data_IF_366420134322
#
_entry.id   IF_366420134322
#
_cell.length_a   1.000
_cell.length_b   1.000
_cell.length_c   1.000
_cell.angle_alpha   90.00
_cell.angle_beta   90.00
_cell.angle_gamma   90.00
#
_symmetry.space_group_name_H-M   'P 1'
#
loop_
_entity.id
_entity.type
_entity.pdbx_description
1 polymer ?
#
# COMPACT_ATOMS: atom_id res chain seq x y z
N UNK A 1 -26.49 -19.71 -35.07
CA UNK A 1 -25.11 -19.08 -35.81
C UNK A 1 -24.42 -18.45 -35.34
N UNK A 2 -24.53 -17.75 -33.94
CA UNK A 2 -23.22 -17.01 -33.91
C UNK A 2 -22.27 -17.77 -33.37
N UNK A 3 -22.63 -19.02 -32.81
CA UNK A 3 -21.79 -19.92 -32.05
C UNK A 3 -20.63 -20.67 -33.38
N UNK A 4 -21.16 -20.86 -34.30
CA UNK A 4 -20.00 -21.34 -35.37
C UNK A 4 -19.12 -20.25 -35.96
N UNK A 5 -19.69 -19.17 -36.04
CA UNK A 5 -19.21 -17.92 -36.29
C UNK A 5 -17.35 -17.70 -35.54
N UNK A 6 -18.26 -17.79 -34.09
CA UNK A 6 -17.30 -17.45 -33.18
C UNK A 6 -16.20 -18.54 -32.93
N UNK A 7 -16.24 -20.01 -33.47
CA UNK A 7 -15.50 -21.05 -33.76
C UNK A 7 -14.35 -21.23 -34.42
N UNK A 8 -14.61 -20.23 -35.93
CA UNK A 8 -14.21 -20.36 -36.91
C UNK A 8 -13.10 -19.55 -36.79
N UNK A 9 -13.36 -18.14 -36.03
CA UNK A 9 -12.51 -17.33 -35.63
C UNK A 9 -11.36 -17.69 -34.84
N UNK A 10 -11.75 -18.51 -33.86
CA UNK A 10 -10.67 -18.79 -32.48
C UNK A 10 -10.06 -19.61 -33.34
N UNK A 11 -10.58 -20.62 -34.40
CA UNK A 11 -9.61 -22.08 -35.11
C UNK A 11 -8.78 -21.18 -35.93
N UNK A 12 -8.80 -20.15 -36.45
CA UNK A 12 -8.03 -19.47 -37.27
C UNK A 12 -7.07 -18.46 -36.32
N UNK A 13 -7.20 -17.89 -35.29
CA UNK A 13 -6.00 -17.07 -34.37
C UNK A 13 -5.32 -18.35 -33.82
N UNK A 14 -5.96 -19.65 -33.02
CA UNK A 14 -5.30 -20.42 -32.95
C UNK A 14 -4.21 -21.37 -33.76
N UNK A 15 -4.08 -21.08 -35.19
CA UNK A 15 -3.71 -21.46 -36.01
C UNK A 15 -2.18 -20.59 -36.20
N UNK A 16 -2.87 -19.21 -36.04
CA UNK A 16 -1.67 -18.00 -36.22
C UNK A 16 -0.79 -18.13 -34.90
N UNK A 17 -1.30 -18.47 -33.63
CA UNK A 17 -0.32 -18.65 -32.78
C UNK A 17 0.94 -19.94 -33.02
N UNK A 18 0.19 -21.23 -33.72
CA UNK A 18 1.16 -22.35 -33.64
C UNK A 18 1.50 -21.54 -34.87
N UNK A 19 1.50 -21.30 -35.83
CA UNK A 19 2.26 -21.08 -37.23
C UNK A 19 3.88 -20.35 -36.41
N UNK A 20 3.00 -18.92 -35.64
CA UNK A 20 4.12 -18.22 -35.53
C UNK A 20 5.36 -18.61 -34.37
N UNK A 21 4.39 -19.38 -33.56
CA UNK A 21 5.66 -20.40 -32.67
C UNK A 21 6.82 -21.39 -33.15
N UNK A 22 6.10 -21.64 -34.65
CA UNK A 22 6.88 -22.69 -35.53
C UNK A 22 7.99 -21.60 -36.27
N UNK A 23 7.41 -20.35 -36.84
CA UNK A 23 8.41 -19.55 -37.34
C UNK A 23 9.54 -18.91 -36.47
N UNK A 24 9.49 -18.63 -35.26
CA UNK A 24 10.17 -18.02 -33.95
C UNK A 24 11.08 -19.22 -34.34
N UNK A 25 10.43 -20.58 -33.68
CA UNK A 25 11.59 -21.38 -33.63
C UNK A 25 12.51 -21.69 -34.88
N UNK A 26 12.05 -22.20 -36.00
CA UNK A 26 12.56 -22.27 -37.40
C UNK A 26 13.85 -20.85 -37.17
N UNK A 27 13.44 -19.24 -37.01
CA UNK A 27 15.08 -17.97 -37.16
C UNK A 27 15.68 -18.44 -36.11
N UNK A 28 15.19 -18.88 -35.13
CA UNK A 28 16.40 -18.93 -33.83
C UNK A 28 17.16 -19.92 -34.02
N UNK A 29 16.59 -21.16 -34.11
CA UNK A 29 17.37 -22.22 -34.54
C UNK A 29 17.52 -23.30 -32.65
N UNK A 30 16.95 -22.91 -32.19
CA UNK A 30 17.15 -22.78 -30.65
C UNK A 30 17.16 -24.11 -30.51
N UNK A 31 18.01 -24.75 -29.18
CA UNK A 31 17.76 -26.22 -28.36
C UNK A 31 17.34 -25.98 -27.19
N UNK A 32 16.27 -25.11 -27.30
CA UNK A 32 15.41 -24.95 -26.14
C UNK A 32 14.03 -25.86 -26.44
N UNK A 33 13.13 -26.39 -27.38
CA UNK A 33 12.42 -26.64 -28.14
C UNK A 33 11.55 -25.49 -28.71
N UNK A 34 10.92 -26.43 -29.43
CA UNK A 34 9.52 -25.22 -30.13
C UNK A 34 8.66 -25.17 -28.39
N UNK A 35 7.67 -24.19 -28.53
CA UNK A 35 6.61 -24.00 -26.87
C UNK A 35 5.37 -25.15 -27.71
N UNK A 36 4.96 -25.37 -29.16
CA UNK A 36 4.05 -26.67 -29.08
C UNK A 36 4.73 -27.33 -29.97
N UNK A 37 4.86 -29.11 -28.69
CA UNK A 37 6.08 -30.09 -29.04
C UNK A 37 4.67 -30.85 -29.90
N UNK A 38 3.35 -30.73 -29.38
CA UNK A 38 2.00 -31.89 -30.06
C UNK A 38 2.09 -31.62 -31.14
N UNK A 39 0.93 -32.63 -31.58
CA UNK A 39 0.11 -32.84 -32.65
C UNK A 39 -0.41 -31.71 -33.43
N UNK A 40 -0.27 -30.81 -34.08
CA UNK A 40 -0.73 -29.71 -34.46
C UNK A 40 -2.27 -29.74 -34.74
N UNK A 41 -3.32 -30.93 -34.54
CA UNK A 41 -4.85 -30.40 -34.75
C UNK A 41 -5.24 -30.48 -33.01
N UNK A 42 -4.00 -31.18 -32.92
CA UNK A 42 -4.74 -31.35 -30.97
C UNK A 42 -3.67 -30.01 -30.43
N UNK A 43 -2.51 -29.61 -30.91
CA UNK A 43 -2.99 -27.83 -30.28
C UNK A 43 -3.68 -27.06 -30.60
N UNK A 44 -3.80 -26.79 -32.08
CA UNK A 44 -5.16 -25.94 -32.29
C UNK A 44 -6.49 -25.85 -31.99
N UNK A 45 -6.64 -26.94 -31.58
CA UNK A 45 -7.89 -27.76 -30.61
C UNK A 45 -7.83 -26.69 -29.11
N UNK A 46 -6.50 -27.41 -28.43
CA UNK A 46 -6.24 -26.67 -27.37
C UNK A 46 -6.07 -25.52 -27.35
N UNK A 47 -5.70 -24.68 -28.12
CA UNK A 47 -5.18 -22.63 -28.25
C UNK A 47 -6.94 -22.55 -28.52
N UNK A 48 -7.98 -22.97 -29.22
CA UNK A 48 -9.02 -22.80 -29.85
C UNK A 48 -9.90 -23.05 -28.33
N UNK A 49 -9.83 -23.89 -27.55
CA UNK A 49 -10.01 -24.53 -26.67
C UNK A 49 -9.94 -23.49 -25.24
N UNK A 50 -9.08 -23.12 -25.01
CA UNK A 50 -8.58 -21.91 -24.15
C UNK A 50 -8.83 -20.67 -24.43
N UNK A 51 -8.97 -20.35 -26.08
CA UNK A 51 -9.68 -19.12 -26.32
C UNK A 51 -11.02 -18.74 -26.18
N UNK A 52 -12.01 -20.08 -25.81
CA UNK A 52 -13.50 -20.12 -25.12
C UNK A 52 -13.53 -20.53 -23.87
N UNK A 53 -12.84 -21.41 -22.99
CA UNK A 53 -13.10 -21.72 -22.31
C UNK A 53 -12.80 -20.69 -21.08
N UNK A 54 -13.82 -20.22 -19.58
CA UNK A 54 -13.51 -19.60 -18.70
C UNK A 54 -13.21 -20.70 -17.58
N UNK A 55 -12.21 -20.95 -16.82
CA UNK A 55 -11.12 -19.33 -16.72
C UNK A 55 -9.92 -19.72 -17.02
N UNK A 56 -9.36 -20.36 -17.58
CA UNK A 56 -7.85 -20.78 -18.25
C UNK A 56 -7.39 -19.81 -19.25
N UNK A 57 -8.00 -18.67 -19.72
CA UNK A 57 -7.28 -17.56 -20.49
C UNK A 57 -5.23 -17.54 -19.75
N UNK A 58 -5.08 -17.53 -18.76
CA UNK A 58 -3.88 -17.36 -17.97
C UNK A 58 -2.87 -18.19 -18.74
N UNK A 59 -3.58 -19.29 -19.05
CA UNK A 59 -2.67 -20.85 -19.94
C UNK A 59 -2.74 -19.95 -21.40
N UNK A 60 -3.19 -19.42 -22.31
CA UNK A 60 -3.17 -19.00 -22.94
C UNK A 60 -1.88 -18.01 -23.42
N UNK A 61 -1.95 -16.46 -21.78
CA UNK A 61 -1.01 -15.70 -21.92
C UNK A 61 0.36 -16.63 -21.80
N UNK A 62 0.82 -17.41 -21.05
CA UNK A 62 1.45 -18.14 -20.78
C UNK A 62 2.63 -18.76 -22.06
N UNK A 63 1.76 -19.08 -22.31
CA UNK A 63 2.29 -19.77 -23.82
C UNK A 63 2.69 -18.61 -24.91
N UNK A 64 1.75 -17.48 -25.16
CA UNK A 64 1.95 -16.33 -25.84
C UNK A 64 3.44 -15.15 -25.70
N UNK A 65 3.77 -15.30 -23.89
CA UNK A 65 4.67 -14.54 -23.47
C UNK A 65 5.72 -15.43 -24.12
N UNK A 66 5.77 -16.85 -23.58
CA UNK A 66 7.39 -18.05 -24.09
C UNK A 66 7.69 -17.31 -25.80
N UNK A 67 6.32 -17.78 -26.39
CA UNK A 67 6.89 -16.99 -27.77
C UNK A 67 7.31 -15.56 -28.01
N UNK A 68 6.92 -14.49 -27.50
CA UNK A 68 7.57 -13.17 -27.24
C UNK A 68 8.91 -13.25 -27.24
N UNK A 69 9.35 -13.96 -25.76
CA UNK A 69 10.51 -14.12 -25.06
C UNK A 69 11.47 -14.71 -25.97
N UNK A 70 10.99 -15.53 -26.68
CA UNK A 70 11.97 -16.26 -27.88
C UNK A 70 12.00 -15.40 -29.03
N UNK A 71 10.97 -14.50 -29.61
CA UNK A 71 11.38 -13.94 -30.82
C UNK A 71 11.89 -13.18 -30.86
N UNK A 72 12.17 -12.15 -29.13
CA UNK A 72 13.03 -10.73 -28.96
C UNK A 72 14.10 -11.86 -28.95
N UNK A 73 14.88 -12.41 -28.86
CA UNK A 73 16.15 -13.24 -28.44
C UNK A 73 16.72 -13.44 -30.18
N UNK A 74 15.91 -12.92 -31.01
CA UNK A 74 16.35 -13.13 -32.24
C UNK A 74 17.40 -12.41 -33.18
N UNK A 75 18.32 -12.78 -33.38
CA UNK A 75 19.91 -11.72 -34.16
C UNK A 75 19.35 -10.71 -34.76
N UNK A 76 18.54 -11.52 -35.93
CA UNK A 76 18.58 -10.73 -37.28
C UNK A 76 17.54 -9.76 -37.13
N UNK A 77 17.90 -8.35 -37.47
CA UNK A 77 16.99 -7.38 -36.63
C UNK A 77 15.58 -7.32 -37.56
N UNK A 78 15.45 -7.17 -39.16
CA UNK A 78 14.62 -7.62 -40.01
C UNK A 78 13.46 -8.71 -39.60
N UNK A 79 14.07 -9.82 -38.90
CA UNK A 79 13.37 -10.86 -38.56
C UNK A 79 12.49 -10.63 -37.88
N UNK A 80 13.28 -10.71 -37.02
CA UNK A 80 12.64 -10.31 -35.18
C UNK A 80 11.77 -9.39 -35.20
N UNK A 81 11.76 -8.03 -35.88
CA UNK A 81 10.66 -7.04 -36.14
C UNK A 81 9.43 -7.85 -37.07
N UNK A 82 9.42 -8.23 -37.65
CA UNK A 82 8.60 -9.46 -39.11
C UNK A 82 7.83 -9.85 -37.52
N UNK A 83 8.25 -10.96 -36.84
CA UNK A 83 8.17 -11.75 -35.96
C UNK A 83 6.99 -11.31 -35.39
N UNK A 84 7.85 -10.12 -34.61
CA UNK A 84 6.78 -9.48 -33.84
C UNK A 84 5.71 -8.35 -34.05
N UNK A 85 5.93 -8.10 -35.08
CA UNK A 85 4.74 -7.24 -35.93
C UNK A 85 3.70 -8.33 -36.19
N UNK A 86 4.32 -9.92 -36.32
CA UNK A 86 2.92 -10.53 -36.37
C UNK A 86 2.22 -10.84 -34.91
N UNK A 87 2.79 -11.05 -34.09
CA UNK A 87 2.94 -11.42 -32.75
C UNK A 87 1.66 -10.21 -32.21
N UNK A 88 2.51 -8.70 -32.27
CA UNK A 88 1.49 -7.19 -31.84
C UNK A 88 0.06 -7.63 -32.52
N UNK A 89 -0.42 -8.11 -33.80
CA UNK A 89 -1.21 -8.33 -34.71
C UNK A 89 -2.59 -9.59 -33.76
N UNK A 90 -1.70 -10.54 -33.58
CA UNK A 90 -2.19 -11.65 -33.03
C UNK A 90 -2.77 -11.03 -31.69
N UNK A 91 -1.94 -10.53 -31.22
CA UNK A 91 -2.70 -9.75 -29.21
C UNK A 91 -3.41 -8.79 -29.65
N UNK A 92 -3.18 -8.12 -30.72
CA UNK A 92 -4.73 -7.24 -30.96
C UNK A 92 -5.91 -7.85 -31.57
N UNK A 93 -5.80 -8.95 -32.22
CA UNK A 93 -6.93 -9.43 -32.84
C UNK A 93 -7.74 -10.48 -31.34
N UNK A 94 -7.07 -11.15 -30.51
CA UNK A 94 -7.31 -11.52 -29.18
C UNK A 94 -7.49 -11.05 -28.47
N UNK A 95 -7.48 -9.59 -28.18
CA UNK A 95 -8.14 -8.84 -27.73
C UNK A 95 -9.34 -8.12 -28.02
N UNK A 96 -9.92 -8.09 -29.09
CA UNK A 96 -11.46 -7.82 -29.96
C UNK A 96 -12.22 -9.01 -29.63
N UNK A 97 -11.41 -10.12 -28.72
CA UNK A 97 -12.64 -11.26 -28.91
C UNK A 97 -13.25 -10.91 -27.90
N UNK A 98 -14.99 -11.42 -27.30
CA UNK A 98 -15.61 -11.38 -26.93
C UNK A 98 -15.14 -12.22 -25.56
N UNK A 99 -15.26 -11.60 -24.34
CA UNK A 99 -15.05 -12.16 -22.96
C UNK A 99 -13.12 -12.54 -23.47
N UNK A 100 -12.47 -12.35 -23.93
CA UNK A 100 -11.03 -12.78 -23.99
C UNK A 100 -9.85 -11.71 -24.06
N UNK A 101 -9.24 -11.73 -23.41
CA UNK A 101 -7.69 -10.40 -23.06
C UNK A 101 -8.68 -8.72 -23.66
N UNK A 102 -9.61 -8.62 -22.74
CA UNK A 102 -10.15 -6.95 -22.67
C UNK A 102 -8.54 -6.48 -22.22
N UNK A 103 -7.96 -5.56 -22.43
CA UNK A 103 -6.81 -4.44 -21.83
C UNK A 103 -7.44 -4.09 -20.39
N UNK A 104 -7.92 -5.62 -19.41
CA UNK A 104 -8.97 -5.26 -18.68
C UNK A 104 -9.14 -6.52 -18.40
N UNK A 105 -8.28 -7.29 -18.10
CA UNK A 105 -8.58 -8.94 -17.27
C UNK A 105 -8.20 -7.80 -15.78
N UNK A 106 -7.57 -6.41 -15.44
CA UNK A 106 -8.28 -5.94 -13.98
C UNK A 106 -9.18 -5.26 -13.81
N UNK A 107 -9.79 -5.13 -15.32
CA UNK A 107 -10.79 -3.96 -15.27
C UNK A 107 -12.03 -5.00 -16.01
N UNK A 108 -12.24 -6.09 -15.57
CA UNK A 108 -13.50 -6.99 -16.10
C UNK A 108 -14.49 -6.44 -14.70
N UNK A 109 -15.17 -5.55 -15.03
CA UNK A 109 -15.98 -4.61 -14.14
C UNK A 109 -16.61 -5.69 -13.12
N UNK A 110 -16.95 -6.94 -13.45
CA UNK A 110 -17.61 -8.01 -12.46
C UNK A 110 -16.83 -8.13 -11.89
N UNK A 111 -15.52 -8.87 -12.19
CA UNK A 111 -14.17 -9.06 -11.56
C UNK A 111 -13.66 -7.93 -10.34
N UNK A 112 -13.83 -6.65 -11.05
CA UNK A 112 -13.14 -5.42 -10.14
C UNK A 112 -14.53 -5.18 -9.47
N UNK A 113 -15.71 -5.39 -9.56
CA UNK A 113 -16.50 -5.45 -8.43
C UNK A 113 -16.83 -6.18 -7.23
N UNK A 114 -16.24 -7.26 -7.85
CA UNK A 114 -15.55 -8.49 -6.63
C UNK A 114 -14.66 -7.76 -6.04
N UNK A 115 -13.52 -6.79 -6.69
CA UNK A 115 -11.87 -7.25 -5.56
C UNK A 115 -12.70 -6.18 -4.74
N UNK A 116 -12.84 -6.70 -3.34
CA UNK A 116 -13.16 -5.77 -2.43
C UNK A 116 -12.31 -4.46 -2.12
N UNK A 117 -11.07 -4.00 -2.48
CA UNK A 117 -10.51 -3.02 -2.60
C UNK A 117 -11.43 -1.62 -3.29
N UNK A 118 -12.40 -1.98 -4.15
CA UNK A 118 -13.26 -1.07 -4.82
C UNK A 118 -14.33 -0.90 -4.00
N UNK A 119 -14.61 -1.17 -2.92
CA UNK A 119 -15.46 -0.87 -1.92
C UNK A 119 -14.73 -0.66 -0.73
N UNK A 120 -13.92 -0.07 -0.80
CA UNK A 120 -13.21 1.18 0.26
C UNK A 120 -14.01 2.30 0.06
N UNK A 121 -14.43 3.24 1.29
CA UNK A 121 -15.08 3.99 1.22
C UNK A 121 -14.37 4.92 0.60
N UNK A 122 -14.82 5.25 -0.99
CA UNK A 122 -14.35 6.36 -1.80
C UNK A 122 -14.45 7.61 -0.72
N UNK A 123 -13.02 8.31 -0.60
CA UNK A 123 -13.67 9.86 -0.40
C UNK A 123 -14.80 10.02 -1.15
N UNK A 124 -15.86 10.70 -0.98
CA UNK A 124 -16.71 11.83 -0.80
C UNK A 124 -16.25 13.16 -1.58
N UNK A 125 -16.37 13.68 -2.29
CA UNK A 125 -16.64 15.33 -2.67
C UNK A 125 -16.55 16.26 -1.60
N UNK A 126 -17.33 15.77 -0.66
CA UNK A 126 -17.10 16.47 1.02
C UNK A 126 -16.57 16.09 2.08
N UNK A 127 -15.47 14.81 1.79
CA UNK A 127 -15.15 14.22 2.79
C UNK A 127 -13.85 15.42 3.13
N UNK A 128 -13.45 15.26 4.19
CA UNK A 128 -11.94 15.99 4.11
C UNK A 128 -10.75 14.64 4.16
N UNK A 129 -9.60 15.77 3.19
CA UNK A 129 -8.51 14.54 3.23
C UNK A 129 -7.52 14.41 4.14
N UNK A 130 -8.05 13.19 4.87
CA UNK A 130 -7.62 12.59 5.97
C UNK A 130 -5.84 11.59 5.64
N UNK A 131 -4.80 12.18 5.84
CA UNK A 131 -3.64 11.50 6.11
C UNK A 131 -2.81 10.59 6.94
N UNK A 132 -3.16 9.59 7.68
CA UNK A 132 -2.25 8.91 8.26
C UNK A 132 -1.30 8.06 8.53
N UNK A 133 0.28 8.90 8.98
CA UNK A 133 1.80 7.81 8.82
C UNK A 133 2.32 7.46 9.67
N UNK A 134 2.30 6.31 10.25
CA UNK A 134 2.96 4.88 10.68
C UNK A 134 4.39 5.31 10.08
N UNK A 135 5.53 4.81 10.67
CA UNK A 135 6.51 4.85 10.48
C UNK A 135 7.66 4.39 11.10
N UNK A 136 8.47 3.73 10.80
CA UNK A 136 9.58 3.02 11.83
C UNK A 136 10.58 3.91 12.14
N UNK A 137 11.78 3.88 13.36
CA UNK A 137 12.10 4.94 13.42
C UNK A 137 14.03 5.18 12.57
N UNK A 138 14.39 6.26 12.60
CA UNK A 138 14.97 6.58 11.56
C UNK A 138 14.99 6.18 10.25
N UNK A 139 13.80 6.35 9.62
CA UNK A 139 13.14 5.84 8.35
C UNK A 139 12.94 7.36 7.28
N UNK A 140 13.18 8.70 7.98
CA UNK A 140 13.22 9.92 7.91
C UNK A 140 11.31 10.02 7.33
N UNK A 141 10.36 8.94 8.00
CA UNK A 141 8.94 9.13 8.20
C UNK A 141 8.47 10.56 8.58
N UNK A 142 9.02 11.27 9.39
CA UNK A 142 8.76 12.69 10.23
C UNK A 142 9.05 13.67 9.25
N UNK A 143 10.29 13.47 8.40
CA UNK A 143 10.03 15.12 7.48
C UNK A 143 9.59 14.34 6.00
N UNK A 144 9.92 13.45 5.46
CA UNK A 144 8.23 12.90 4.82
C UNK A 144 7.02 13.84 4.86
N UNK A 145 6.34 13.52 6.41
CA UNK A 145 5.40 13.84 6.43
C UNK A 145 5.30 15.56 6.85
N UNK A 146 5.58 15.89 7.27
CA UNK A 146 6.03 17.41 7.34
C UNK A 146 6.29 18.10 5.75
N UNK A 147 6.95 17.82 5.43
CA UNK A 147 6.87 18.10 3.66
C UNK A 147 5.63 18.09 3.11
N UNK A 148 5.59 16.39 3.33
CA UNK A 148 3.85 16.48 2.13
C UNK A 148 2.62 17.07 3.00
N UNK A 149 2.81 17.54 3.99
CA UNK A 149 1.87 18.21 4.61
C UNK A 149 1.95 19.66 4.12
N UNK A 150 3.47 20.17 4.44
CA UNK A 150 3.06 21.89 3.69
C UNK A 150 3.04 21.74 2.19
N UNK A 151 3.77 20.71 1.18
CA UNK A 151 2.98 21.01 -0.40
C UNK A 151 2.02 20.77 -0.70
N UNK A 152 1.05 19.96 0.40
CA UNK A 152 -0.61 19.96 0.19
C UNK A 152 -1.53 20.89 0.55
N UNK A 153 0.04 21.71 1.56
CA UNK A 153 -0.82 22.66 2.44
C UNK A 153 -2.52 22.49 3.34
N UNK A 154 -1.84 21.07 3.86
CA UNK A 154 -3.33 20.92 4.85
C UNK A 154 -2.22 20.60 6.56
N UNK A 155 -3.17 20.55 7.23
CA UNK A 155 -3.15 20.49 9.01
C UNK A 155 -1.72 19.23 8.64
N UNK A 156 -0.91 19.75 9.49
CA UNK A 156 0.04 18.64 10.55
C UNK A 156 -0.25 18.58 11.93
N UNK A 157 -0.43 17.45 12.29
CA UNK A 157 -0.36 16.55 13.73
C UNK A 157 0.14 15.65 13.92
N UNK A 158 1.64 16.05 15.12
CA UNK A 158 2.25 14.99 15.58
C UNK A 158 1.92 14.77 17.31
N UNK A 159 2.54 13.93 17.39
CA UNK A 159 2.38 13.72 19.24
C UNK A 159 2.82 15.19 19.85
N UNK A 160 3.80 16.26 19.34
CA UNK A 160 4.10 17.16 20.54
C UNK A 160 2.55 18.14 20.07
N UNK A 161 2.24 18.42 19.09
CA UNK A 161 1.07 19.33 18.52
C UNK A 161 -0.06 18.42 19.28
N UNK A 162 -0.34 17.25 19.03
CA UNK A 162 -1.77 16.76 20.27
C UNK A 162 -1.48 17.45 20.93
N UNK A 163 -0.28 17.06 22.28
CA UNK A 163 0.19 17.41 23.33
C UNK A 163 -0.20 18.82 23.64
N UNK A 164 -0.02 19.55 22.54
CA UNK A 164 -0.42 21.24 22.97
C UNK A 164 -1.97 21.32 22.57
N UNK A 165 -2.21 20.78 22.18
CA UNK A 165 -3.61 20.78 21.70
C UNK A 165 -5.04 20.88 22.58
N UNK A 166 -4.05 19.40 23.27
CA UNK A 166 -5.11 18.56 24.50
C UNK A 166 -4.62 20.04 25.42
N UNK A 167 -3.56 20.45 25.65
CA UNK A 167 -3.55 21.28 26.83
C UNK A 167 -4.29 22.53 26.78
N UNK A 168 -4.39 22.91 25.79
CA UNK A 168 -5.06 24.16 25.47
C UNK A 168 -6.30 23.97 25.75
N UNK A 169 -7.48 22.71 24.88
CA UNK A 169 -9.10 22.47 25.34
C UNK A 169 -9.12 22.31 26.74
N UNK A 170 -8.16 21.54 27.42
CA UNK A 170 -8.28 21.31 29.07
C UNK A 170 -8.06 23.23 29.72
N UNK A 171 -7.17 23.55 29.14
CA UNK A 171 -7.16 25.58 29.74
C UNK A 171 -8.85 26.16 29.42
N UNK A 172 -9.15 25.84 28.54
CA UNK A 172 -10.65 26.72 27.86
C UNK A 172 -11.68 26.07 29.06
N UNK A 173 -11.61 24.68 29.06
CA UNK A 173 -12.77 23.89 29.67
C UNK A 173 -12.77 24.68 31.09
N UNK A 174 -12.34 25.12 31.61
CA UNK A 174 -12.38 26.15 32.69
C UNK A 174 -12.48 25.52 33.97
N UNK A 175 -12.55 24.15 34.81
CA UNK A 175 -12.85 23.53 35.62
C UNK A 175 -12.01 22.31 35.82
N UNK A 176 -11.03 22.35 35.99
CA UNK A 176 -10.00 21.21 37.17
C UNK A 176 -8.94 22.13 37.44
N UNK A 177 -8.38 21.91 38.36
CA UNK A 177 -7.10 22.20 39.47
C UNK A 177 -5.77 21.66 39.06
N UNK A 178 -5.81 21.20 37.62
CA UNK A 178 -4.91 20.50 37.63
C UNK A 178 -4.06 20.73 36.12
N UNK A 179 -3.27 22.05 36.69
CA UNK A 179 -2.24 22.30 35.35
C UNK A 179 -0.88 21.61 35.13
N UNK A 180 -1.07 20.13 36.08
CA UNK A 180 -0.03 19.65 36.18
C UNK A 180 0.48 18.36 35.67
N UNK A 181 -1.34 17.11 34.86
CA UNK A 181 -1.06 16.15 34.95
C UNK A 181 -0.93 15.82 33.47
N UNK A 182 -1.29 16.55 32.53
CA UNK A 182 -0.50 15.72 31.40
C UNK A 182 0.82 16.51 30.26
N UNK A 183 1.68 17.20 31.67
CA UNK A 183 2.69 18.13 30.70
C UNK A 183 3.77 17.19 30.86
N UNK A 184 3.58 15.80 31.65
CA UNK A 184 4.27 14.81 32.25
C UNK A 184 4.22 13.22 31.19
N UNK A 185 3.59 13.59 29.80
CA UNK A 185 3.21 12.14 29.39
C UNK A 185 4.65 12.37 28.45
N UNK A 186 5.58 12.42 28.95
CA UNK A 186 6.88 11.10 28.45
C UNK A 186 6.73 10.00 29.09
N UNK A 187 6.05 9.25 27.84
CA UNK A 187 6.17 8.00 27.48
C UNK A 187 7.54 7.14 27.90
N UNK A 188 8.73 7.85 27.47
CA UNK A 188 10.07 7.84 27.46
C UNK A 188 10.24 8.72 28.83
N UNK A 189 10.21 8.60 29.65
CA UNK A 189 10.42 9.01 31.11
C UNK A 189 10.21 8.19 32.36
N UNK A 190 11.63 8.19 33.23
CA UNK A 190 11.17 6.97 34.09
C UNK A 190 9.92 6.70 34.69
N UNK A 191 9.07 5.82 35.03
CA UNK A 191 8.49 5.79 35.72
C UNK A 191 8.51 5.81 37.79
N UNK A 192 8.27 6.66 37.78
CA UNK A 192 8.05 7.15 39.15
C UNK A 192 7.32 5.89 40.15
N UNK A 193 7.11 5.55 41.09
CA UNK A 193 6.88 4.83 42.21
C UNK A 193 5.49 5.34 42.92
N UNK A 194 4.44 5.22 41.75
CA UNK A 194 3.17 5.77 42.41
C UNK A 194 2.77 4.89 43.74
N UNK A 195 2.57 5.36 44.43
CA UNK A 195 1.64 5.35 45.91
C UNK A 195 0.79 4.30 45.79
N UNK A 196 0.05 3.42 46.31
CA UNK A 196 -2.02 2.72 46.19
C UNK A 196 -2.69 3.44 46.69
N UNK A 197 -2.59 4.92 47.37
CA UNK A 197 -3.42 5.61 47.53
C UNK A 197 -3.72 6.97 46.58
N UNK A 198 -2.65 6.97 45.41
CA UNK A 198 -2.22 7.71 44.07
C UNK A 198 -3.51 7.14 42.89
N UNK A 199 -2.88 5.87 43.10
CA UNK A 199 -3.91 4.78 42.41
C UNK A 199 -5.26 4.52 42.05
N UNK A 200 -5.90 4.73 43.51
CA UNK A 200 -7.07 4.46 43.70
C UNK A 200 -8.17 5.88 43.67
N UNK A 201 -7.24 6.78 43.89
CA UNK A 201 -7.54 8.37 43.86
C UNK A 201 -7.90 8.60 42.24
N UNK A 202 -6.26 7.88 41.60
CA UNK A 202 -6.62 8.25 39.67
C UNK A 202 -8.08 7.02 39.03
N UNK A 203 -8.04 5.83 39.77
CA UNK A 203 -9.07 4.91 39.47
C UNK A 203 -10.48 5.26 39.57
N UNK A 204 -10.58 6.09 40.85
CA UNK A 204 -12.19 6.82 40.76
C UNK A 204 -11.98 8.09 40.12
N UNK A 205 -11.51 8.72 39.78
CA UNK A 205 -11.29 10.04 39.22
C UNK A 205 -11.57 9.77 37.23
N UNK A 206 -10.74 8.71 36.76
CA UNK A 206 -10.81 8.20 35.63
C UNK A 206 -11.83 7.40 35.09
N UNK A 207 -12.89 6.86 36.23
CA UNK A 207 -14.09 6.31 36.23
C UNK A 207 -13.29 4.70 35.91
N UNK A 208 -12.61 4.35 36.64
CA UNK A 208 -12.16 3.03 36.74
C UNK A 208 -10.99 2.66 35.38
N UNK A 209 -10.61 3.07 34.77
CA UNK A 209 -9.80 3.27 33.88
C UNK A 209 -7.84 3.84 34.02
N UNK A 210 -7.29 3.49 33.36
CA UNK A 210 -5.78 3.57 33.70
C UNK A 210 -5.93 5.00 32.99
N UNK A 211 -4.99 6.00 33.57
CA UNK A 211 -4.62 7.05 33.27
C UNK A 211 -4.34 7.23 31.91
N UNK A 212 -3.32 6.63 31.12
CA UNK A 212 -2.99 5.99 30.00
C UNK A 212 -4.11 5.82 28.71
N UNK A 213 -5.15 5.14 29.41
CA UNK A 213 -6.63 4.75 28.68
C UNK A 213 -7.29 5.69 28.33
N UNK A 214 -7.71 6.86 29.70
CA UNK A 214 -8.26 8.21 29.60
C UNK A 214 -7.28 9.14 28.66
N UNK A 215 -5.80 8.69 28.33
CA UNK A 215 -5.38 9.36 27.75
C UNK A 215 -5.55 9.26 25.93
N UNK A 216 -5.37 8.08 25.82
CA UNK A 216 -5.97 7.57 24.77
C UNK A 216 -7.11 7.89 24.43
N UNK A 217 -8.78 7.61 25.18
CA UNK A 217 -9.64 7.67 24.87
C UNK A 217 -9.83 9.29 24.20
N UNK A 218 -9.65 10.37 25.20
CA UNK A 218 -10.00 11.38 24.70
C UNK A 218 -9.14 11.89 23.20
N UNK A 219 -7.35 11.72 23.02
CA UNK A 219 -6.53 11.78 21.80
C UNK A 219 -7.63 11.20 20.40
N UNK A 220 -7.82 9.92 20.82
CA UNK A 220 -8.74 9.40 19.85
C UNK A 220 -10.24 9.84 19.41
N UNK A 221 -11.25 10.70 20.35
CA UNK A 221 -12.02 11.43 19.91
C UNK A 221 -11.54 12.49 19.44
N UNK A 222 -10.28 13.46 19.60
CA UNK A 222 -10.03 14.44 19.26
C UNK A 222 -9.31 14.76 17.51
N UNK A 223 -8.44 12.91 17.26
CA UNK A 223 -8.08 12.48 16.27
C UNK A 223 -9.82 12.39 14.87
N UNK A 224 -10.64 11.40 15.42
CA UNK A 224 -11.49 11.51 14.83
C UNK A 224 -12.76 13.30 14.86
N UNK A 225 -12.55 13.84 15.61
CA UNK A 225 -12.96 15.57 15.53
C UNK A 225 -11.82 15.95 14.41
N UNK A 226 -10.64 16.24 14.13
CA UNK A 226 -10.45 16.55 13.54
C UNK A 226 -10.20 15.78 11.73
N UNK A 227 -10.15 14.86 11.89
CA UNK A 227 -10.89 14.49 10.62
C UNK A 227 -11.90 14.45 10.51
N UNK A 228 -13.27 14.68 10.81
CA UNK A 228 -14.25 15.49 10.68
C UNK A 228 -14.76 16.84 9.75
N UNK A 229 -13.67 17.32 10.64
CA UNK A 229 -13.49 19.19 10.22
C UNK A 229 -12.69 20.03 9.33
N UNK A 230 -11.64 19.26 9.22
CA UNK A 230 -10.64 19.93 8.25
C UNK A 230 -9.72 18.75 7.64
N UNK A 231 -8.84 18.85 6.55
CA UNK A 231 -8.36 18.15 5.62
C UNK A 231 -6.39 18.47 6.94
N UNK A 232 -6.48 16.68 6.92
CA UNK A 232 -5.07 16.87 7.53
C UNK A 232 -3.87 15.69 7.56
N UNK A 233 -3.21 15.85 8.36
CA UNK A 233 -2.10 15.02 8.07
C UNK A 233 -1.59 14.31 9.75
N UNK A 234 -2.02 13.13 10.04
CA UNK A 234 -2.05 12.39 11.37
C UNK A 234 -0.70 11.68 11.60
N UNK A 235 0.31 12.02 12.09
CA UNK A 235 1.73 10.90 12.57
C UNK A 235 1.48 10.29 13.72
N UNK A 236 0.95 9.19 13.39
CA UNK A 236 1.19 7.52 14.09
C UNK A 236 0.07 7.92 15.41
N UNK A 237 -0.09 7.64 16.36
CA UNK A 237 -1.33 7.52 17.64
C UNK A 237 -2.42 6.63 17.28
N UNK A 238 -1.88 5.43 16.74
CA UNK A 238 -2.92 4.63 15.99
C UNK A 238 -4.01 4.76 14.91
N UNK A 239 -3.83 6.41 14.75
CA UNK A 239 -5.06 7.03 13.63
C UNK A 239 -5.60 6.27 12.71
N UNK A 240 -4.84 5.46 11.99
CA UNK A 240 -5.17 4.28 11.12
C UNK A 240 -5.95 3.74 11.75
N UNK A 241 -5.87 3.10 12.65
CA UNK A 241 -7.28 2.19 13.33
C UNK A 241 -8.48 2.66 14.25
N UNK A 242 -7.85 4.16 14.83
CA UNK A 242 -9.10 4.92 15.42
C UNK A 242 -10.29 5.51 14.04
N UNK A 243 -9.55 5.34 13.00
CA UNK A 243 -10.11 6.24 11.78
C UNK A 243 -11.46 5.11 11.03
N UNK A 244 -10.24 4.21 10.91
CA UNK A 244 -11.05 2.74 10.23
C UNK A 244 -11.91 2.27 11.23
N UNK A 245 -11.90 2.26 12.40
CA UNK A 245 -12.96 1.62 13.55
C UNK A 245 -14.30 2.54 13.66
N UNK A 246 -14.24 3.95 13.69
CA UNK A 246 -15.36 4.78 12.90
C UNK A 246 -15.37 5.46 11.66
N UNK A 247 -15.41 4.35 11.11
CA UNK A 247 -15.58 4.69 9.39
C UNK A 247 -15.67 6.04 8.71
N UNK A 248 -14.45 6.61 9.02
CA UNK A 248 -13.92 7.55 8.59
C UNK A 248 -12.96 7.51 7.65
N UNK A 249 -13.32 7.86 5.98
CA UNK A 249 -12.25 7.75 5.26
C UNK A 249 -11.19 8.26 5.23
N UNK A 250 -9.92 8.09 5.13
CA UNK A 250 -8.47 8.20 5.31
C UNK A 250 -7.45 7.33 4.92
N UNK A 251 -6.55 8.01 4.50
CA UNK A 251 -5.44 6.99 3.60
C UNK A 251 -4.27 6.62 4.51
N UNK A 252 -3.96 5.47 4.99
CA UNK A 252 -3.01 4.96 6.07
C UNK A 252 -1.65 4.57 4.83
N UNK A 253 -0.88 5.35 5.77
CA UNK A 253 0.99 5.07 4.70
C UNK A 253 1.82 4.59 6.08
N UNK A 254 2.68 3.90 5.95
CA UNK A 254 3.45 3.01 6.68
C UNK A 254 4.92 3.39 6.01
N UNK A 255 5.67 3.85 6.70
CA UNK A 255 6.99 4.51 6.10
C UNK A 255 8.18 3.56 7.00
N UNK A 256 8.52 2.65 6.12
CA UNK A 256 10.08 2.06 6.60
C UNK A 256 11.15 2.16 6.06
N UNK A 257 12.52 1.72 6.25
CA UNK A 257 13.83 1.86 5.41
C UNK A 257 14.58 0.26 6.30
N UNK A 258 15.78 -0.01 5.95
CA UNK A 258 16.12 -1.45 6.22
C UNK A 258 16.89 -0.72 7.20
N UNK A 259 17.10 -1.46 8.38
CA UNK A 259 17.52 -1.27 9.98
C UNK A 259 19.17 -1.20 9.68
N UNK A 260 19.59 -1.35 9.02
CA UNK A 260 21.11 -1.02 8.33
C UNK A 260 21.00 0.18 8.23
N UNK A 261 20.30 1.16 6.87
CA UNK A 261 20.23 2.42 6.89
C UNK A 261 20.20 3.24 7.64
N UNK A 262 18.64 3.06 8.58
CA UNK A 262 17.90 3.81 9.53
C UNK A 262 19.11 3.78 10.75
N UNK A 263 20.42 2.47 10.87
CA UNK A 263 21.19 2.74 12.02
C UNK A 263 22.14 3.71 11.69
N UNK A 264 22.77 4.12 10.19
CA UNK A 264 23.32 4.89 9.88
C UNK A 264 22.71 6.62 9.99
N UNK A 265 21.90 6.35 9.74
CA UNK A 265 21.34 8.15 9.41
C UNK A 265 21.10 8.22 10.70
N UNK A 266 20.94 7.53 11.70
CA UNK A 266 20.57 7.96 13.10
C UNK A 266 21.78 8.12 13.57
N UNK A 267 22.97 7.69 13.33
CA UNK A 267 24.93 8.14 13.86
C UNK A 267 24.99 9.23 13.61
N UNK A 268 24.57 9.65 12.38
CA UNK A 268 25.21 10.52 11.76
C UNK A 268 23.98 11.98 12.21
N UNK A 269 22.58 11.75 12.38
CA UNK A 269 21.86 13.09 12.44
C UNK A 269 22.49 13.05 14.06
N UNK A 270 22.25 12.17 15.41
CA UNK A 270 22.35 12.08 16.37
C UNK A 270 23.85 12.21 17.65
N UNK A 271 24.70 11.84 16.49
CA UNK A 271 26.18 11.64 16.38
C UNK A 271 25.97 10.78 17.40
N UNK A 272 25.53 9.87 17.50
CA UNK A 272 25.91 8.05 18.77
C UNK A 272 26.38 7.22 17.84
N UNK A 273 27.08 6.63 18.72
CA UNK A 273 27.78 5.08 18.25
C UNK A 273 26.77 4.04 18.06
N UNK A 274 27.31 3.26 17.12
CA UNK A 274 26.90 2.03 16.65
C UNK A 274 25.72 1.97 17.09
N UNK A 275 26.53 0.92 18.75
CA UNK A 275 25.71 0.65 19.82
C UNK A 275 24.65 1.19 20.27
N UNK A 276 24.94 2.72 20.80
CA UNK A 276 23.70 3.53 21.13
C UNK A 276 22.81 3.55 19.84
N UNK A 277 22.70 3.78 18.91
CA UNK A 277 22.04 3.78 17.44
C UNK A 277 21.20 2.43 17.44
N UNK A 278 21.57 1.41 17.33
CA UNK A 278 21.06 0.49 17.61
C UNK A 278 19.77 -0.08 18.63
N UNK A 279 20.76 0.18 20.11
CA UNK A 279 19.67 0.47 21.20
C UNK A 279 18.94 1.26 21.40
N UNK A 280 18.84 2.39 20.81
CA UNK A 280 17.85 3.56 20.44
C UNK A 280 16.87 3.07 19.63
N UNK A 281 17.27 2.50 18.23
CA UNK A 281 15.95 2.39 17.27
C UNK A 281 15.55 0.71 17.58
N UNK A 282 15.87 0.11 17.87
CA UNK A 282 15.44 -1.15 18.64
C UNK A 282 14.24 -0.92 19.71
N UNK A 283 14.76 0.14 20.29
CA UNK A 283 13.93 0.66 21.72
C UNK A 283 12.27 1.51 21.66
N UNK A 284 12.75 2.53 20.50
CA UNK A 284 11.76 3.13 19.70
C UNK A 284 10.77 2.15 19.01
N UNK A 285 11.03 1.53 18.30
CA UNK A 285 10.60 0.59 17.57
C UNK A 285 9.73 -0.06 18.13
N UNK A 286 10.65 -0.71 19.58
CA UNK A 286 9.74 -1.23 20.42
C UNK A 286 8.62 -0.70 21.17
N UNK A 287 9.03 0.49 21.60
CA UNK A 287 7.39 1.30 22.31
C UNK A 287 6.75 1.56 21.28
N UNK A 288 6.64 1.51 20.13
CA UNK A 288 5.54 1.93 18.63
C UNK A 288 5.12 0.60 18.68
N UNK A 289 5.68 -0.70 18.13
CA UNK A 289 4.84 -1.90 18.51
C UNK A 289 4.28 -2.01 19.64
N UNK A 290 4.71 -2.00 20.50
CA UNK A 290 3.78 -2.21 21.97
C UNK A 290 2.69 -1.31 21.84
N UNK A 291 3.13 -0.54 21.70
CA UNK A 291 1.80 1.16 21.61
C UNK A 291 0.84 0.51 21.19
N UNK A 292 0.90 0.03 19.33
CA UNK A 292 -0.08 -0.21 18.67
C UNK A 292 -0.46 -1.81 18.83
N UNK A 293 -0.26 -2.35 19.03
CA UNK A 293 -0.51 -3.87 18.97
C UNK A 293 -1.32 -3.72 20.31
N UNK A 294 -1.05 -2.90 21.84
CA UNK A 294 -2.06 -3.05 22.68
C UNK A 294 -3.56 -2.38 22.55
N UNK A 295 -3.52 -1.35 21.52
CA UNK A 295 -4.46 -0.61 21.44
C UNK A 295 -5.41 -0.84 20.35
N UNK A 296 -4.54 -1.81 19.34
CA UNK A 296 -5.32 -1.83 17.99
C UNK A 296 -5.94 -3.31 17.69
N UNK A 297 -5.07 -4.46 18.55
CA UNK A 297 -4.64 -5.71 18.41
C UNK A 297 -4.26 -6.20 17.23
N UNK A 298 -3.59 -5.08 16.39
CA UNK A 298 -3.00 -5.61 15.31
C UNK A 298 -1.78 -5.49 15.11
N UNK A 299 -1.01 -6.21 14.11
CA UNK A 299 0.28 -6.18 13.95
C UNK A 299 0.75 -4.87 13.81
N UNK A 300 1.95 -4.26 14.00
CA UNK A 300 2.44 -2.82 13.82
C UNK A 300 3.54 -2.96 12.67
N UNK A 301 3.45 -2.49 11.20
CA UNK A 301 4.31 -2.77 10.17
C UNK A 301 4.01 -3.70 9.24
N UNK A 302 2.49 -4.26 9.67
CA UNK A 302 1.86 -4.95 8.48
C UNK A 302 1.51 -4.89 7.29
N UNK A 303 1.84 -5.32 6.23
CA UNK A 303 1.06 -4.43 4.94
C UNK A 303 -0.32 -4.61 5.17
N UNK A 304 -1.31 -5.73 5.49
CA UNK A 304 -2.44 -5.40 5.45
C UNK A 304 -3.15 -4.28 6.50
N UNK A 305 -2.51 -3.80 7.35
CA UNK A 305 -3.04 -2.50 7.90
C UNK A 305 -3.02 -1.40 7.48
N UNK A 306 -2.52 -1.16 6.37
CA UNK A 306 -2.30 0.02 5.87
C UNK A 306 -2.46 0.16 3.63
N UNK A 307 -2.33 1.19 3.72
CA UNK A 307 -2.73 1.51 2.40
C UNK A 307 -1.39 1.30 1.35
N UNK A 308 -1.13 2.08 2.34
CA UNK A 308 0.84 1.66 1.36
C UNK A 308 1.78 1.43 2.30
N UNK A 309 2.48 0.63 1.58
CA UNK A 309 3.70 0.48 2.69
C UNK A 309 5.19 0.71 1.69
N UNK A 310 5.84 2.10 2.30
CA UNK A 310 6.41 2.40 0.90
C UNK A 310 8.31 2.14 2.05
N UNK A 311 9.02 1.77 1.28
CA UNK A 311 10.64 1.82 1.74
C UNK A 311 11.49 3.20 1.34
N UNK A 312 11.64 4.22 2.22
CA UNK A 312 11.81 5.27 2.11
C UNK A 312 13.38 5.06 1.53
N UNK A 313 14.51 4.31 1.96
CA UNK A 313 15.66 4.01 1.35
C UNK A 313 16.07 4.04 0.35
N UNK A 314 15.01 3.40 -0.80
CA UNK A 314 14.97 3.10 -1.63
C UNK A 314 15.06 4.35 -2.47
N UNK A 315 14.18 5.24 -2.32
CA UNK A 315 13.62 6.46 -3.33
C UNK A 315 13.96 8.08 -2.52
N UNK A 316 14.22 8.15 -1.40
CA UNK A 316 14.39 9.21 -0.77
C UNK A 316 13.47 9.99 -0.48
N UNK A 317 13.57 11.26 0.21
CA UNK A 317 12.74 11.92 0.84
C UNK A 317 11.54 12.52 -0.47
N UNK A 318 11.96 13.34 -1.12
CA UNK A 318 11.62 13.65 -2.57
C UNK A 318 10.82 12.98 -3.35
N UNK A 319 11.35 11.99 -3.99
CA UNK A 319 10.76 10.99 -4.62
C UNK A 319 9.45 9.88 -4.19
N UNK A 320 9.69 9.68 -2.30
CA UNK A 320 8.42 9.32 -2.14
C UNK A 320 7.34 9.76 -1.81
N UNK A 321 7.69 11.37 -1.93
CA UNK A 321 6.67 12.80 -1.44
C UNK A 321 6.14 12.27 -2.75
N UNK A 322 6.85 12.54 -3.68
CA UNK A 322 6.58 12.66 -5.05
C UNK A 322 5.73 11.29 -5.45
N UNK A 323 5.70 10.14 -5.02
CA UNK A 323 5.18 8.78 -5.16
C UNK A 323 3.79 9.06 -4.24
N UNK A 324 3.49 9.59 -3.17
CA UNK A 324 2.24 9.79 -2.58
C UNK A 324 1.68 10.17 -3.49
N UNK A 325 1.87 11.74 -3.68
CA UNK A 325 1.38 13.08 -4.21
C UNK A 325 0.38 12.33 -5.98
N UNK A 326 1.46 11.68 -6.27
CA UNK A 326 0.50 10.74 -7.51
C UNK A 326 -0.61 9.99 -6.85
N UNK A 327 -0.52 9.34 -6.03
CA UNK A 327 -1.34 8.35 -5.98
C UNK A 327 -2.57 9.56 -5.10
N UNK A 328 -2.36 10.16 -4.41
CA UNK A 328 -3.64 10.84 -4.06
C UNK A 328 -4.17 11.76 -5.24
N UNK A 329 -3.12 12.26 -6.01
CA UNK A 329 -3.96 12.69 -7.30
C UNK A 329 -4.93 11.86 -7.96
N UNK A 330 -4.44 10.28 -8.25
CA UNK A 330 -5.58 9.63 -9.11
C UNK A 330 -6.65 9.13 -8.13
N UNK A 331 -6.79 9.30 -7.15
CA UNK A 331 -8.11 8.99 -6.01
C UNK A 331 -9.16 10.14 -6.54
N UNK A 332 -8.64 11.41 -6.82
CA UNK A 332 -9.22 12.73 -7.24
C UNK A 332 -9.94 13.42 -8.52
N UNK A 333 -9.78 11.86 -9.28
CA UNK A 333 -10.24 12.31 -10.58
C UNK A 333 -10.87 10.19 -11.07
#
# INVERSE_FOLDING_TARGET
MSENINREIYTELANRIYDLDAEVYRVLGSSLGRTFTGNRDTTIRTLSMLMYTKPDGHLLRSELALISNMARTIKDPAEKSRLMTEYDEILKAIEQLPNMFGSTDILDAERAALNLAVRREKISENDHLVICISRTQGSAGNDIGFELADKLRINYYDVEIFNQVMKRLEAEKDNVQDKENFTDFNKYGKKTHESLKTKLKELNRYHGLSKQDAVFFNMSDLICELARTEDCLIMGRCADAILKNNHIPHISIFISAPFQVRTQHVMDVRNMDMKQAVRFLKKMDKQHKKYYEFYTGEKWGKPENYDLCINSANYGIKETIDVIKRLLNQQTQ
#
